data_IF_083111064434
#
_entry.id   IF_083111064434
#
_cell.length_a   1.000
_cell.length_b   1.000
_cell.length_c   1.000
_cell.angle_alpha   90.00
_cell.angle_beta   90.00
_cell.angle_gamma   90.00
#
_symmetry.space_group_name_H-M   'P 1'
#
loop_
_entity.id
_entity.type
_entity.pdbx_description
1 polymer ?
#
# COMPACT_ATOMS: atom_id res chain seq x y z
N UNK A 1 1.78 -27.15 18.10
CA UNK A 1 2.85 -26.15 18.89
C UNK A 1 3.67 -25.68 17.39
N UNK A 2 3.44 -23.81 17.56
CA UNK A 2 4.28 -23.30 17.11
C UNK A 2 3.49 -21.61 17.16
N UNK A 3 3.27 -20.93 18.25
CA UNK A 3 4.08 -19.89 19.11
C UNK A 3 3.58 -18.70 18.63
N UNK A 4 2.62 -18.12 18.49
CA UNK A 4 2.42 -16.62 18.01
C UNK A 4 2.66 -15.72 19.23
N UNK A 5 3.47 -15.67 19.32
CA UNK A 5 3.88 -14.77 20.72
C UNK A 5 4.86 -13.22 20.35
N UNK A 6 4.67 -12.31 20.24
CA UNK A 6 4.76 -10.82 20.49
C UNK A 6 4.45 -10.15 19.16
N UNK A 7 3.61 -9.46 19.19
CA UNK A 7 3.20 -7.82 18.95
C UNK A 7 2.44 -7.63 20.34
N UNK A 8 4.00 -7.36 20.80
CA UNK A 8 3.54 -6.05 22.85
C UNK A 8 3.10 -5.11 21.92
N UNK A 9 1.95 -4.27 22.78
CA UNK A 9 1.34 -3.06 22.97
C UNK A 9 2.19 -1.94 22.04
N UNK A 10 1.14 -1.55 21.48
CA UNK A 10 0.51 0.05 21.33
C UNK A 10 -1.28 -0.12 21.95
N UNK A 11 -1.46 0.24 22.91
CA UNK A 11 -2.67 -0.02 23.35
C UNK A 11 -4.06 -0.01 23.26
N UNK A 12 -3.70 1.08 21.95
CA UNK A 12 -5.16 1.33 21.28
C UNK A 12 -5.09 1.47 19.50
N UNK A 13 -3.78 0.77 19.10
CA UNK A 13 -3.63 1.19 17.18
C UNK A 13 -4.31 -0.43 17.13
N UNK A 14 -5.22 -0.66 16.41
CA UNK A 14 -5.39 -1.86 16.01
C UNK A 14 -3.95 -2.27 15.02
N UNK A 15 -3.34 -3.71 15.62
CA UNK A 15 -2.59 -4.08 14.16
C UNK A 15 -2.79 -4.28 12.66
N UNK A 16 -1.44 -3.86 11.99
CA UNK A 16 -1.73 -4.05 10.56
C UNK A 16 -0.95 -5.53 10.39
N UNK A 17 -2.11 -6.36 9.64
CA UNK A 17 -1.82 -7.20 9.05
C UNK A 17 -1.31 -7.23 7.94
N UNK A 18 -0.27 -8.27 7.58
CA UNK A 18 0.40 -8.43 6.41
C UNK A 18 -0.42 -9.25 5.07
N UNK A 19 -1.48 -8.76 4.28
CA UNK A 19 -2.80 -9.32 3.43
C UNK A 19 -1.75 -9.55 2.05
N UNK A 20 -2.18 -10.93 1.95
CA UNK A 20 -1.39 -11.16 0.48
C UNK A 20 -3.06 -11.75 -0.31
N UNK A 21 -2.38 -12.25 -1.67
CA UNK A 21 -3.84 -12.59 -2.13
C UNK A 21 -3.84 -13.88 -1.95
N UNK A 22 -5.38 -14.41 -1.69
CA UNK A 22 -6.16 -15.35 -1.72
C UNK A 22 -5.43 -16.38 -3.10
N UNK A 23 -4.81 -17.43 -2.08
CA UNK A 23 -4.42 -18.59 -3.69
C UNK A 23 -5.64 -19.52 -4.19
N UNK A 24 -7.01 -19.66 -3.51
CA UNK A 24 -8.11 -20.16 -4.09
C UNK A 24 -8.44 -19.19 -5.41
N UNK A 25 -9.04 -17.90 -5.06
CA UNK A 25 -9.59 -17.12 -5.81
C UNK A 25 -8.78 -16.64 -7.04
N UNK A 26 -7.26 -16.51 -6.42
CA UNK A 26 -5.91 -15.31 -6.73
C UNK A 26 -6.18 -14.17 -7.08
N UNK A 27 -6.82 -13.46 -5.72
CA UNK A 27 -7.27 -11.90 -5.51
C UNK A 27 -8.43 -11.73 -6.30
N UNK A 28 -9.33 -12.77 -6.80
CA UNK A 28 -10.65 -12.23 -7.74
C UNK A 28 -11.73 -11.88 -7.08
N UNK A 29 -11.64 -12.42 -6.01
CA UNK A 29 -12.99 -12.82 -4.74
C UNK A 29 -13.87 -13.63 -5.29
N UNK A 30 -13.91 -13.86 -5.98
CA UNK A 30 -14.49 -15.04 -6.77
C UNK A 30 -14.27 -16.52 -6.98
N UNK A 31 -14.71 -17.67 -7.29
CA UNK A 31 -14.58 -18.80 -7.85
C UNK A 31 -15.86 -19.40 -9.36
N UNK A 32 -15.05 -19.79 -10.61
CA UNK A 32 -16.04 -20.12 -11.46
C UNK A 32 -17.28 -21.35 -10.59
N UNK A 33 -18.47 -21.13 -10.97
CA UNK A 33 -19.19 -22.45 -10.66
C UNK A 33 -19.83 -22.71 -11.99
N UNK A 34 -20.61 -23.81 -11.34
CA UNK A 34 -21.01 -24.18 -12.97
C UNK A 34 -21.58 -23.39 -13.72
N UNK A 35 -22.48 -22.57 -13.33
CA UNK A 35 -23.05 -21.41 -14.33
C UNK A 35 -22.64 -19.89 -13.79
N UNK A 36 -22.13 -19.85 -12.82
CA UNK A 36 -22.03 -18.07 -12.60
C UNK A 36 -20.75 -18.08 -11.59
N UNK A 37 -20.90 -17.40 -11.12
CA UNK A 37 -19.06 -16.93 -10.56
C UNK A 37 -19.66 -17.14 -8.79
N UNK A 38 -19.23 -17.78 -7.98
CA UNK A 38 -19.31 -17.79 -6.62
C UNK A 38 -18.80 -17.05 -5.91
N UNK A 39 -19.55 -16.55 -4.63
CA UNK A 39 -17.86 -15.66 -3.54
C UNK A 39 -16.61 -16.79 -3.57
N UNK A 40 -15.94 -15.86 -3.16
CA UNK A 40 -14.86 -17.27 -2.36
C UNK A 40 -15.05 -17.24 -1.07
N UNK A 41 -15.27 -18.23 -0.61
CA UNK A 41 -15.46 -18.09 0.91
C UNK A 41 -14.02 -18.28 1.84
N UNK A 42 -12.78 -18.72 1.43
CA UNK A 42 -11.68 -18.58 1.53
C UNK A 42 -11.16 -17.08 1.79
N UNK A 43 -12.03 -16.43 1.15
CA UNK A 43 -11.47 -15.36 1.71
C UNK A 43 -12.45 -14.01 2.05
N UNK A 44 -13.87 -14.39 2.03
CA UNK A 44 -15.04 -13.77 2.59
C UNK A 44 -15.36 -12.23 1.27
N UNK A 45 -14.91 -13.34 -0.23
CA UNK A 45 -14.93 -12.64 -1.28
C UNK A 45 -13.89 -11.24 -1.56
N UNK A 46 -13.10 -10.97 -0.78
CA UNK A 46 -12.36 -10.09 -0.20
C UNK A 46 -11.21 -10.15 -1.78
N UNK A 47 -10.80 -11.29 -2.04
CA UNK A 47 -9.68 -11.79 -2.63
C UNK A 47 -8.37 -11.76 -1.71
N UNK A 48 -8.10 -11.20 -0.70
CA UNK A 48 -6.97 -11.30 0.48
C UNK A 48 -7.43 -12.36 1.42
N UNK A 49 -5.76 -12.84 2.17
CA UNK A 49 -6.03 -13.38 3.40
C UNK A 49 -4.82 -12.90 4.05
N UNK A 50 -4.73 -13.70 5.52
CA UNK A 50 -3.34 -13.07 6.25
C UNK A 50 -2.01 -13.88 5.54
N UNK A 51 -1.09 -13.15 5.53
CA UNK A 51 0.62 -13.70 5.33
C UNK A 51 0.43 -14.90 5.86
N UNK A 52 0.71 -15.77 5.51
CA UNK A 52 1.30 -17.19 6.45
C UNK A 52 0.16 -17.74 7.30
N UNK A 53 -0.83 -17.33 7.07
CA UNK A 53 -2.39 -17.94 7.70
C UNK A 53 -3.49 -18.11 6.51
N UNK A 54 -3.85 -19.45 6.41
CA UNK A 54 -4.33 -19.44 5.75
C UNK A 54 -6.28 -19.15 6.45
N UNK A 55 -5.96 -18.74 7.13
CA UNK A 55 -7.12 -17.94 8.13
C UNK A 55 -8.02 -16.74 7.77
N UNK A 56 -9.22 -17.30 7.36
CA UNK A 56 -10.09 -16.53 6.92
C UNK A 56 -10.70 -15.20 7.94
N UNK A 57 -10.10 -13.60 7.79
CA UNK A 57 -10.87 -13.09 8.77
C UNK A 57 -12.13 -12.77 9.34
N UNK A 58 -12.40 -12.71 10.06
CA UNK A 58 -13.18 -11.99 10.54
C UNK A 58 -14.24 -10.71 9.71
N UNK A 59 -15.11 -10.56 9.65
CA UNK A 59 -15.25 -9.30 8.27
C UNK A 59 -14.83 -8.18 8.86
N UNK A 60 -15.25 -8.30 9.96
CA UNK A 60 -15.28 -6.63 11.16
C UNK A 60 -13.54 -6.63 10.40
N UNK A 61 -13.00 -6.88 11.33
CA UNK A 61 -11.87 -7.25 11.01
C UNK A 61 -10.87 -6.85 9.17
N UNK A 62 -11.39 -7.71 8.69
CA UNK A 62 -11.04 -7.49 7.54
C UNK A 62 -11.79 -5.98 6.71
N UNK A 63 -12.78 -6.03 6.67
CA UNK A 63 -12.80 -4.25 6.16
C UNK A 63 -12.12 -3.69 6.90
N UNK A 64 -11.60 -3.41 7.99
CA UNK A 64 -10.46 -2.80 8.75
C UNK A 64 -8.76 -2.85 8.19
N UNK A 65 -8.45 -4.35 7.98
CA UNK A 65 -7.26 -4.48 7.21
C UNK A 65 -6.71 -3.93 5.83
N UNK A 66 -8.49 -3.86 5.05
CA UNK A 66 -8.95 -3.36 3.83
C UNK A 66 -8.70 -2.21 3.45
N UNK A 67 -9.28 -1.59 4.77
CA UNK A 67 -9.32 0.28 4.27
C UNK A 67 -7.39 0.47 4.14
N UNK A 68 -6.95 -0.10 5.37
CA UNK A 68 -5.77 0.24 5.34
C UNK A 68 -4.64 0.11 4.40
N UNK A 69 -4.71 -1.30 3.77
CA UNK A 69 -4.31 -1.45 2.47
C UNK A 69 -4.29 -0.73 1.60
N UNK A 70 -5.79 -0.08 1.04
CA UNK A 70 -6.46 0.84 0.41
C UNK A 70 -5.80 2.17 0.20
N UNK A 71 -5.90 2.73 1.71
CA UNK A 71 -5.07 3.86 1.61
C UNK A 71 -4.03 4.16 1.51
N UNK A 72 -3.21 3.06 1.73
CA UNK A 72 -1.79 2.62 1.02
C UNK A 72 -1.69 2.95 -0.24
N UNK A 73 -1.85 1.78 -0.67
CA UNK A 73 -2.23 1.98 -2.44
C UNK A 73 -2.43 3.10 -3.03
N UNK A 74 -3.81 3.99 -2.65
CA UNK A 74 -3.75 5.13 -3.11
C UNK A 74 -2.56 6.19 -2.96
N UNK A 75 -1.97 6.34 -1.61
CA UNK A 75 -0.52 6.94 -1.40
C UNK A 75 0.17 6.93 -2.17
N UNK A 76 0.84 6.00 -3.12
CA UNK A 76 1.51 5.41 -3.52
C UNK A 76 1.24 5.87 -5.14
N UNK A 77 0.16 6.09 -5.49
CA UNK A 77 -0.62 6.28 -7.06
C UNK A 77 -0.36 7.54 -6.85
N UNK A 78 -0.82 8.38 -5.92
CA UNK A 78 -0.47 9.75 -5.38
C UNK A 78 0.68 10.35 -5.66
N UNK A 79 1.82 9.61 -5.10
CA UNK A 79 3.10 9.86 -5.01
C UNK A 79 3.73 9.51 -6.69
N UNK A 80 3.37 8.21 -7.51
CA UNK A 80 3.56 8.55 -8.28
C UNK A 80 3.44 9.36 -9.64
N UNK A 81 1.91 10.04 -9.38
CA UNK A 81 1.30 11.10 -10.27
C UNK A 81 2.10 12.35 -9.72
N UNK A 82 2.40 12.48 -8.78
CA UNK A 82 3.12 13.84 -8.55
C UNK A 82 3.53 14.29 -9.46
N UNK A 83 4.21 15.85 -9.82
CA UNK A 83 4.88 16.13 -10.98
C UNK A 83 6.03 15.37 -10.46
N UNK A 84 6.64 13.87 -11.75
CA UNK A 84 7.46 13.88 -11.75
C UNK A 84 9.08 14.23 -11.55
N UNK A 85 9.52 14.52 -9.77
CA UNK A 85 10.89 15.10 -9.98
C UNK A 85 11.80 14.81 -11.17
N UNK A 86 11.48 16.01 -12.05
CA UNK A 86 12.49 15.79 -13.12
C UNK A 86 13.44 16.79 -13.08
N UNK A 87 14.19 16.64 -11.64
CA UNK A 87 15.47 17.46 -11.49
C UNK A 87 16.38 16.84 -12.40
N UNK A 88 15.61 17.74 -13.89
CA UNK A 88 16.77 17.59 -14.95
C UNK A 88 17.90 18.55 -14.51
N UNK A 89 19.22 18.44 -15.25
CA UNK A 89 20.47 19.30 -14.53
C UNK A 89 20.13 20.71 -15.19
N UNK A 90 18.90 21.01 -15.87
CA UNK A 90 18.45 22.23 -15.94
C UNK A 90 18.41 22.95 -14.62
N UNK A 91 17.55 22.55 -13.82
CA UNK A 91 16.91 23.08 -12.34
C UNK A 91 17.77 23.18 -11.99
N UNK A 92 19.06 22.58 -11.77
CA UNK A 92 20.29 22.90 -10.77
C UNK A 92 20.89 24.19 -11.30
N UNK A 93 20.82 24.60 -12.14
CA UNK A 93 21.41 25.91 -13.11
C UNK A 93 20.61 27.00 -12.68
N UNK A 94 19.60 26.57 -12.40
CA UNK A 94 18.69 27.64 -12.33
C UNK A 94 18.14 28.35 -10.56
N UNK A 95 18.95 27.09 -9.64
CA UNK A 95 18.53 27.41 -8.48
C UNK A 95 19.40 28.52 -7.96
N UNK A 96 19.10 29.47 -7.59
CA UNK A 96 20.19 30.55 -7.34
C UNK A 96 21.41 29.82 -6.08
N UNK A 97 22.43 29.93 -6.40
CA UNK A 97 23.54 29.79 -5.01
C UNK A 97 23.14 30.92 -4.47
N UNK A 98 22.62 29.68 -2.79
CA UNK A 98 22.17 30.22 -1.28
C UNK A 98 23.24 30.76 -0.89
N UNK A 99 24.45 29.33 -1.00
CA UNK A 99 25.65 29.80 0.15
C UNK A 99 26.80 31.01 -0.54
N UNK A 100 25.97 31.68 -0.16
CA UNK A 100 27.29 32.84 0.21
C UNK A 100 26.24 34.62 0.27
N UNK A 101 26.71 35.55 0.52
CA UNK A 101 26.10 37.22 0.26
C UNK A 101 26.19 37.91 -1.03
N UNK A 102 25.83 36.93 -1.53
CA UNK A 102 25.90 37.38 -3.35
C UNK A 102 25.25 36.53 -3.80
N UNK A 103 24.24 36.41 -3.80
CA UNK A 103 23.13 35.18 -4.47
C UNK A 103 22.85 36.18 -5.99
N UNK A 104 23.58 35.90 -7.22
CA UNK A 104 23.81 36.51 -8.19
C UNK A 104 23.83 35.20 -8.97
N UNK A 105 22.71 34.77 -9.93
CA UNK A 105 22.89 34.45 -11.01
C UNK A 105 23.27 35.71 -12.31
N UNK A 106 24.26 35.29 -12.71
CA UNK A 106 24.57 35.81 -14.19
C UNK A 106 24.22 34.79 -15.13
N UNK A 107 23.38 35.73 -16.50
CA UNK A 107 23.04 35.20 -17.65
C UNK A 107 23.71 36.42 -18.73
N UNK A 108 24.39 35.80 -19.63
CA UNK A 108 25.29 36.54 -20.75
C UNK A 108 24.64 36.26 -22.11
N UNK A 109 23.82 37.71 -22.45
CA UNK A 109 23.22 37.45 -23.68
C UNK A 109 24.82 37.06 -24.79
#
# INVERSE_FOLDING_TARGET
MQNVKNHLQDGFKRPRLELVQCPVCRGRAVVKGVFYELVCTDCNGSGWVVKGSRLVLPLEELVTQLSFKLQQAQRQIEALKGPAKVVGPQQQYHESNRLGAGGTNYTGD
#
